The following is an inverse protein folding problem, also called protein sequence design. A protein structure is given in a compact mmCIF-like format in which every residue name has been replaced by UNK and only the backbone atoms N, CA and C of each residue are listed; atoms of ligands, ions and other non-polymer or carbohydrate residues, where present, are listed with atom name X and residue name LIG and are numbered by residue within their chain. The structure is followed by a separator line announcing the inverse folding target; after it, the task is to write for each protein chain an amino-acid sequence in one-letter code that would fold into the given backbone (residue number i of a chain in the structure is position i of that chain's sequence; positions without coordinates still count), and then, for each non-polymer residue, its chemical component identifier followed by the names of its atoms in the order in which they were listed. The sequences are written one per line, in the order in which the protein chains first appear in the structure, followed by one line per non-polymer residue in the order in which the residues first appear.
data_IF_889683906019
#
_entry.id   IF_889683906019
#
_cell.length_a   1.000
_cell.length_b   1.000
_cell.length_c   1.000
_cell.angle_alpha   90.00
_cell.angle_beta   90.00
_cell.angle_gamma   90.00
#
_symmetry.space_group_name_H-M   'P 1'
#
loop_
_entity.id
_entity.type
_entity.pdbx_description
1 polymer ?
#
# COMPACT_ATOMS: atom_id res chain seq x y z
N UNK A 1 -20.74 61.21 16.85
CA UNK A 1 -19.45 60.68 16.87
C UNK A 1 -19.36 59.64 18.26
N UNK A 2 -20.02 58.15 17.92
CA UNK A 2 -19.85 57.35 19.19
C UNK A 2 -18.83 56.29 18.47
N UNK A 3 -17.96 56.30 19.63
CA UNK A 3 -16.94 55.23 19.66
C UNK A 3 -17.33 53.86 19.84
N UNK A 4 -17.33 52.55 19.22
CA UNK A 4 -17.43 51.76 18.78
C UNK A 4 -16.43 50.66 19.94
N UNK A 5 -16.33 49.56 20.62
CA UNK A 5 -15.43 49.00 21.65
C UNK A 5 -14.85 47.78 20.53
N UNK A 6 -13.52 47.57 20.53
CA UNK A 6 -12.93 46.67 20.11
C UNK A 6 -13.26 45.00 20.69
N UNK A 7 -13.78 44.12 20.01
CA UNK A 7 -13.85 42.66 20.93
C UNK A 7 -12.61 42.04 20.81
N UNK A 8 -12.19 42.06 21.82
CA UNK A 8 -10.53 41.32 21.88
C UNK A 8 -10.92 39.66 21.50
N UNK A 9 -10.19 39.03 20.10
CA UNK A 9 -10.24 37.94 19.68
C UNK A 9 -10.39 37.19 20.94
N UNK A 10 -11.07 36.20 21.16
CA UNK A 10 -10.81 34.50 21.49
C UNK A 10 -10.23 33.63 20.90
N UNK A 11 -8.76 33.72 21.03
CA UNK A 11 -7.92 32.47 20.00
C UNK A 11 -8.55 31.32 20.53
N UNK A 12 -9.40 30.37 19.43
CA UNK A 12 -9.67 29.02 19.97
C UNK A 12 -8.47 28.40 19.92
N UNK A 13 -7.64 27.14 20.87
CA UNK A 13 -6.64 26.63 20.41
C UNK A 13 -7.54 25.53 19.50
N UNK A 14 -6.27 25.26 18.44
CA UNK A 14 -6.18 23.93 17.95
C UNK A 14 -5.49 23.17 18.77
N UNK A 15 -6.61 21.43 18.35
CA UNK A 15 -5.68 21.03 19.11
C UNK A 15 -4.57 20.08 18.63
N UNK A 16 -3.88 19.73 19.42
CA UNK A 16 -2.54 19.81 18.54
C UNK A 16 -2.54 17.85 18.81
N UNK A 17 -2.95 17.34 17.80
CA UNK A 17 -3.15 15.86 17.69
C UNK A 17 -1.33 15.30 17.44
N UNK A 18 -0.57 15.40 18.36
CA UNK A 18 0.42 14.50 18.25
C UNK A 18 0.49 13.22 18.62
N UNK A 19 -0.06 12.53 17.54
CA UNK A 19 0.47 11.36 16.93
C UNK A 19 1.81 11.13 17.38
N UNK A 20 2.39 10.44 18.42
CA UNK A 20 3.79 9.89 19.02
C UNK A 20 4.30 9.56 17.23
N UNK A 21 5.34 9.87 16.69
CA UNK A 21 5.93 8.88 15.78
C UNK A 21 6.02 7.29 15.95
N UNK A 22 5.30 6.77 15.27
CA UNK A 22 5.61 5.22 15.27
C UNK A 22 7.02 4.49 15.07
N UNK A 23 7.75 4.09 15.89
CA UNK A 23 8.59 3.97 16.47
C UNK A 23 9.08 3.37 14.84
N UNK A 24 10.78 3.89 14.75
CA UNK A 24 11.77 3.08 13.55
C UNK A 24 11.97 1.93 13.93
N UNK A 25 11.39 0.95 14.13
CA UNK A 25 11.57 -0.21 14.50
C UNK A 25 11.71 -0.99 12.92
N UNK A 26 12.84 -1.51 12.45
CA UNK A 26 12.43 -2.57 11.16
C UNK A 26 10.91 -3.58 10.85
N UNK A 27 10.61 -3.09 10.31
CA UNK A 27 9.64 -4.61 9.78
C UNK A 27 10.25 -6.09 10.00
N UNK A 28 10.34 -6.68 11.02
CA UNK A 28 10.54 -8.15 10.87
C UNK A 28 8.86 -8.60 11.21
N UNK A 29 8.96 -9.73 10.33
CA UNK A 29 7.54 -10.57 9.87
C UNK A 29 6.74 -10.53 11.04
N UNK A 30 7.18 -10.14 12.42
CA UNK A 30 6.14 -10.27 14.05
C UNK A 30 5.97 -9.28 14.05
N UNK A 31 6.40 -7.94 13.90
CA UNK A 31 5.62 -6.27 13.64
C UNK A 31 4.41 -6.63 12.90
N UNK A 32 5.28 -7.15 12.00
CA UNK A 32 4.00 -7.40 10.62
C UNK A 32 2.48 -7.96 11.44
N UNK A 33 2.95 -9.46 11.22
CA UNK A 33 1.65 -9.97 11.89
C UNK A 33 0.90 -9.26 13.39
N UNK A 34 1.65 -8.96 14.02
CA UNK A 34 1.01 -8.46 15.11
C UNK A 34 0.41 -6.77 15.02
N UNK A 35 1.45 -5.88 15.09
CA UNK A 35 1.17 -4.50 14.99
C UNK A 35 0.66 -4.35 13.58
N UNK A 36 0.94 -4.53 12.41
CA UNK A 36 0.86 -3.96 11.08
C UNK A 36 -0.79 -4.57 10.90
N UNK A 37 -1.08 -5.71 11.26
CA UNK A 37 -2.27 -6.42 11.12
C UNK A 37 -3.23 -6.40 12.67
N UNK A 38 -3.18 -5.05 13.14
CA UNK A 38 -4.00 -4.99 14.88
C UNK A 38 -5.26 -4.78 14.39
N UNK A 39 -6.31 -5.67 15.18
CA UNK A 39 -7.53 -6.10 14.35
C UNK A 39 -8.20 -6.75 13.74
N UNK A 40 -7.20 -8.04 13.02
CA UNK A 40 -7.15 -8.63 12.01
C UNK A 40 -7.04 -9.95 12.75
N UNK A 41 -8.13 -10.60 12.54
CA UNK A 41 -8.79 -12.03 13.29
C UNK A 41 -7.48 -13.02 12.83
N UNK A 42 -7.06 -13.54 13.78
CA UNK A 42 -5.83 -14.99 13.52
C UNK A 42 -6.53 -16.01 13.87
N UNK A 43 -7.08 -16.76 11.99
CA UNK A 43 -8.00 -17.99 12.39
C UNK A 43 -6.99 -19.65 12.17
N UNK A 44 -7.54 -20.68 12.50
CA UNK A 44 -7.22 -21.91 12.30
C UNK A 44 -7.64 -21.85 10.29
N UNK A 45 -6.72 -22.89 9.81
CA UNK A 45 -7.03 -23.30 8.86
C UNK A 45 -7.77 -24.52 9.20
N UNK A 46 -9.05 -24.74 8.45
CA UNK A 46 -9.76 -26.17 8.19
C UNK A 46 -10.15 -26.58 7.66
N UNK A 47 -9.65 -26.19 6.59
CA UNK A 47 -9.85 -27.17 4.94
C UNK A 47 -10.01 -26.24 3.98
N UNK A 48 -10.46 -26.86 2.94
CA UNK A 48 -10.51 -26.24 1.44
C UNK A 48 -12.50 -25.32 1.94
N UNK A 49 -12.96 -26.29 2.09
CA UNK A 49 -14.35 -25.92 2.17
C UNK A 49 -14.55 -24.65 2.93
N UNK A 50 -13.75 -25.22 4.17
CA UNK A 50 -14.09 -23.88 5.30
C UNK A 50 -13.24 -22.63 5.07
N UNK A 51 -12.21 -22.50 4.10
CA UNK A 51 -11.52 -21.43 3.63
C UNK A 51 -12.54 -20.60 2.73
N UNK A 52 -12.93 -21.32 1.58
CA UNK A 52 -13.66 -20.76 0.60
C UNK A 52 -14.78 -19.80 1.63
N UNK A 53 -15.51 -20.70 1.99
CA UNK A 53 -16.69 -20.40 2.84
C UNK A 53 -16.17 -18.53 3.63
N UNK A 54 -15.37 -18.72 4.51
CA UNK A 54 -14.64 -17.54 5.49
C UNK A 54 -14.41 -16.90 4.30
N UNK A 55 -13.74 -16.58 3.24
CA UNK A 55 -13.35 -15.60 2.76
C UNK A 55 -14.51 -15.34 1.66
N UNK A 56 -15.52 -15.80 1.09
CA UNK A 56 -16.48 -15.16 0.97
C UNK A 56 -17.24 -14.61 1.88
N UNK A 57 -17.40 -14.87 2.77
CA UNK A 57 -18.08 -14.48 4.01
C UNK A 57 -17.47 -13.01 4.27
N UNK A 58 -16.39 -13.03 4.51
CA UNK A 58 -15.34 -11.34 4.71
C UNK A 58 -15.38 -10.45 3.41
N UNK A 59 -15.49 -11.40 1.99
CA UNK A 59 -15.82 -10.37 1.01
C UNK A 59 -16.81 -9.28 0.87
N UNK A 60 -18.15 -10.47 1.28
CA UNK A 60 -19.28 -10.02 1.70
C UNK A 60 -19.43 -8.82 2.67
N UNK A 61 -18.94 -8.85 3.77
CA UNK A 61 -18.97 -8.00 5.07
C UNK A 61 -18.02 -6.54 4.61
N UNK A 62 -16.93 -6.85 3.82
CA UNK A 62 -15.97 -6.14 3.39
C UNK A 62 -16.57 -4.88 2.30
N UNK A 63 -17.27 -5.72 1.64
CA UNK A 63 -18.38 -5.13 0.64
C UNK A 63 -19.40 -3.95 1.27
N UNK A 64 -19.96 -4.74 2.24
CA UNK A 64 -21.33 -4.03 2.92
C UNK A 64 -20.22 -3.15 3.79
N UNK A 65 -18.88 -2.95 4.27
CA UNK A 65 -18.53 -2.17 4.98
C UNK A 65 -18.34 -2.74 6.38
N UNK A 66 -19.14 -3.75 6.60
CA UNK A 66 -18.86 -4.46 7.99
C UNK A 66 -17.61 -5.14 8.49
N UNK A 67 -16.63 -5.07 7.86
CA UNK A 67 -15.28 -6.04 7.36
C UNK A 67 -14.36 -4.84 7.03
N UNK A 68 -12.84 -5.59 7.62
CA UNK A 68 -11.99 -5.25 6.46
C UNK A 68 -11.41 -6.02 5.53
N UNK A 69 -10.60 -5.93 4.87
CA UNK A 69 -10.12 -7.06 3.70
C UNK A 69 -9.01 -7.89 3.91
N UNK A 70 -8.65 -8.06 5.19
CA UNK A 70 -7.37 -8.98 5.40
C UNK A 70 -7.90 -9.99 6.29
N UNK A 71 -7.78 -11.45 6.17
CA UNK A 71 -7.35 -12.24 7.22
C UNK A 71 -6.05 -12.82 7.07
N UNK A 72 -5.90 -13.44 8.54
CA UNK A 72 -4.85 -14.16 8.93
C UNK A 72 -4.85 -15.60 9.61
N UNK A 73 -4.20 -16.76 8.70
CA UNK A 73 -4.44 -18.31 9.05
C UNK A 73 -3.35 -18.70 9.40
N UNK A 74 -3.40 -19.04 10.75
CA UNK A 74 -1.89 -19.13 11.33
C UNK A 74 -2.11 -20.49 12.42
N UNK A 75 -1.61 -21.65 12.51
CA UNK A 75 -0.15 -21.91 11.39
C UNK A 75 -1.04 -22.57 10.22
N UNK A 76 -0.31 -22.59 9.27
CA UNK A 76 -0.33 -22.93 8.13
C UNK A 76 0.96 -23.21 7.73
N UNK A 77 0.98 -24.73 7.02
CA UNK A 77 2.47 -25.28 6.93
C UNK A 77 2.70 -25.34 5.07
N UNK A 78 3.66 -25.34 4.92
CA UNK A 78 4.02 -25.08 3.44
C UNK A 78 3.14 -26.16 2.47
N UNK A 79 2.63 -27.16 2.94
CA UNK A 79 2.04 -28.12 2.23
C UNK A 79 0.37 -27.52 2.28
N UNK A 80 -0.11 -27.11 3.28
CA UNK A 80 -1.20 -26.51 3.12
C UNK A 80 -1.22 -25.21 2.57
N UNK A 81 -0.63 -24.44 2.59
CA UNK A 81 0.01 -23.04 1.57
C UNK A 81 -0.50 -23.74 -0.20
N UNK A 82 0.23 -24.74 -0.25
CA UNK A 82 0.33 -24.98 -1.65
C UNK A 82 -1.03 -25.71 -2.21
N UNK A 83 -2.22 -25.77 -1.02
CA UNK A 83 -3.05 -26.47 -1.21
C UNK A 83 -3.92 -25.49 -1.64
N UNK A 84 -4.14 -24.53 -0.51
CA UNK A 84 -4.52 -22.81 -0.37
C UNK A 84 -3.92 -22.56 -1.97
N UNK A 85 -3.26 -22.04 -1.97
CA UNK A 85 -2.58 -21.22 -3.56
C UNK A 85 -3.07 -22.18 -4.63
N UNK A 86 -3.23 -23.35 -5.11
CA UNK A 86 -4.38 -24.00 -6.25
C UNK A 86 -5.57 -23.88 -6.12
N UNK A 87 -6.32 -23.59 -4.59
CA UNK A 87 -8.03 -23.23 -4.32
C UNK A 87 -8.03 -21.70 -5.18
N UNK A 88 -6.86 -20.71 -4.91
CA UNK A 88 -6.92 -19.06 -4.88
C UNK A 88 -6.93 -18.79 -6.57
N UNK A 89 -6.16 -19.69 -7.54
CA UNK A 89 -5.46 -19.68 -8.74
C UNK A 89 -6.92 -20.15 -9.30
N UNK A 90 -7.61 -21.31 -9.13
CA UNK A 90 -8.69 -21.73 -9.66
C UNK A 90 -9.95 -20.73 -9.20
N UNK A 91 -9.95 -20.43 -8.29
CA UNK A 91 -11.29 -20.17 -7.73
C UNK A 91 -11.77 -18.67 -7.69
N UNK A 92 -10.57 -18.25 -6.90
CA UNK A 92 -10.42 -16.89 -5.95
C UNK A 92 -8.89 -15.80 -6.41
N UNK A 93 -9.45 -15.67 -7.85
CA UNK A 93 -8.41 -14.87 -8.56
C UNK A 93 -8.09 -13.31 -7.84
N UNK A 94 -9.11 -12.70 -7.29
CA UNK A 94 -9.07 -11.35 -6.38
C UNK A 94 -8.40 -11.05 -5.18
N UNK A 95 -7.58 -12.81 -4.54
CA UNK A 95 -7.23 -13.07 -3.19
C UNK A 95 -5.25 -12.34 -3.94
N UNK A 96 -5.20 -11.38 -2.82
CA UNK A 96 -3.61 -11.73 -2.85
C UNK A 96 -2.94 -12.14 -1.33
N UNK A 97 -1.57 -13.20 -1.35
CA UNK A 97 -1.36 -13.79 -0.57
C UNK A 97 0.01 -13.24 0.13
N UNK A 98 -0.15 -13.36 1.16
CA UNK A 98 1.58 -13.33 2.03
C UNK A 98 1.73 -14.28 2.86
N UNK A 99 2.81 -15.07 2.61
CA UNK A 99 3.38 -16.12 3.31
C UNK A 99 4.31 -16.21 3.77
N UNK A 100 5.06 -15.71 4.96
CA UNK A 100 6.07 -15.64 5.64
C UNK A 100 6.30 -16.82 6.30
N UNK A 101 7.61 -17.64 5.98
CA UNK A 101 7.48 -18.98 6.18
C UNK A 101 7.82 -19.55 7.31
N UNK A 102 8.81 -18.78 7.85
CA UNK A 102 9.10 -19.17 9.06
C UNK A 102 8.01 -18.77 10.32
N UNK A 103 7.19 -17.89 9.97
CA UNK A 103 5.96 -17.93 11.17
C UNK A 103 4.76 -18.65 10.55
N UNK A 104 4.77 -19.24 9.61
CA UNK A 104 3.51 -20.29 8.89
C UNK A 104 2.45 -19.83 9.24
N UNK A 105 2.65 -18.22 8.76
CA UNK A 105 1.27 -17.59 8.48
C UNK A 105 0.95 -17.12 7.30
N UNK A 106 -0.37 -17.23 6.53
CA UNK A 106 -0.82 -16.99 5.81
C UNK A 106 -1.87 -15.62 5.79
N UNK A 107 -1.48 -14.61 5.02
CA UNK A 107 -2.22 -13.53 5.00
C UNK A 107 -2.93 -13.33 3.67
N UNK A 108 -3.80 -13.74 4.04
CA UNK A 108 -4.98 -13.17 3.12
C UNK A 108 -5.86 -11.89 2.65
N UNK A 109 -5.10 -11.08 1.66
CA UNK A 109 -6.14 -9.98 1.27
C UNK A 109 -6.80 -10.22 -0.04
N UNK A 110 -8.26 -9.65 0.45
CA UNK A 110 -9.24 -9.56 -0.63
C UNK A 110 -9.37 -8.01 -1.29
N UNK A 111 -9.21 -8.41 -3.17
CA UNK A 111 -9.14 -7.61 -3.44
C UNK A 111 -11.05 -7.07 -3.97
N UNK A 112 -11.39 -5.88 -3.48
CA UNK A 112 -12.78 -5.52 -4.09
C UNK A 112 -12.85 -4.64 -5.17
N UNK A 113 -13.96 -4.91 -5.84
CA UNK A 113 -13.84 -3.85 -6.82
C UNK A 113 -13.66 -2.34 -7.10
N UNK A 114 -13.95 -1.91 -5.94
CA UNK A 114 -13.81 -0.27 -5.81
C UNK A 114 -12.15 0.21 -5.62
N UNK A 115 -11.64 -1.11 -5.15
CA UNK A 115 -10.06 -0.60 -4.89
C UNK A 115 -8.86 -0.93 -6.25
N UNK A 116 -9.97 -1.82 -6.80
CA UNK A 116 -9.32 -2.43 -8.07
C UNK A 116 -9.44 -1.06 -9.27
N UNK A 117 -10.60 -0.60 -9.30
CA UNK A 117 -10.96 0.02 -10.37
C UNK A 117 -9.67 1.60 -10.14
N UNK A 118 -9.48 1.42 -9.04
CA UNK A 118 -8.40 2.75 -8.14
C UNK A 118 -6.97 2.57 -9.28
N UNK A 119 -6.50 1.68 -8.91
CA UNK A 119 -5.32 1.04 -9.81
C UNK A 119 -4.91 1.62 -10.97
N UNK A 120 -6.09 1.46 -11.79
CA UNK A 120 -6.36 1.28 -13.36
C UNK A 120 -5.58 2.55 -14.08
N UNK A 121 -6.19 4.17 -13.65
CA UNK A 121 -6.18 5.13 -13.93
C UNK A 121 -4.22 5.54 -13.86
N UNK A 122 -3.59 5.15 -12.78
CA UNK A 122 -2.64 5.07 -12.59
C UNK A 122 -1.51 4.50 -13.35
N UNK A 123 -1.83 3.00 -13.51
CA UNK A 123 -1.34 1.93 -14.26
C UNK A 123 -1.24 2.71 -15.66
N UNK A 124 -2.50 3.03 -16.27
CA UNK A 124 -2.81 4.04 -17.46
C UNK A 124 -1.54 5.24 -17.95
N UNK A 125 -0.99 5.43 -16.77
CA UNK A 125 -0.31 6.83 -17.08
C UNK A 125 1.20 6.06 -17.16
N UNK A 126 1.21 5.09 -17.23
CA UNK A 126 2.70 4.05 -17.21
C UNK A 126 2.78 3.37 -18.70
N UNK A 127 1.69 3.57 -19.41
CA UNK A 127 1.36 2.51 -20.86
C UNK A 127 2.24 2.12 -21.68
N UNK A 128 3.36 3.41 -21.70
CA UNK A 128 4.43 3.92 -22.85
C UNK A 128 5.53 3.24 -22.63
N UNK A 129 6.01 3.13 -21.35
CA UNK A 129 7.18 3.27 -20.56
C UNK A 129 7.44 2.22 -19.15
N UNK A 130 6.37 1.54 -18.95
CA UNK A 130 6.78 0.42 -18.10
C UNK A 130 5.51 -0.42 -18.56
N UNK A 131 5.73 -1.81 -18.12
CA UNK A 131 5.34 -2.67 -18.20
C UNK A 131 4.63 -3.35 -16.72
N UNK A 132 3.24 -3.20 -16.85
CA UNK A 132 1.81 -3.87 -16.16
C UNK A 132 2.38 -5.49 -15.47
N UNK A 133 3.52 -5.61 -14.29
CA UNK A 133 3.60 -7.33 -14.22
C UNK A 133 2.03 -7.63 -13.47
N UNK A 134 1.16 -6.64 -12.71
CA UNK A 134 -0.21 -6.80 -12.65
C UNK A 134 0.31 -7.34 -11.18
N UNK A 135 -0.16 -8.86 -11.18
CA UNK A 135 -0.36 -9.07 -9.45
C UNK A 135 0.95 -10.38 -9.51
N UNK A 136 1.97 -10.40 -10.30
CA UNK A 136 3.08 -11.13 -10.32
C UNK A 136 3.76 -11.62 -8.58
N UNK A 137 3.53 -12.33 -8.44
CA UNK A 137 3.62 -12.86 -7.07
C UNK A 137 5.29 -12.79 -6.85
N UNK A 138 6.29 -11.84 -5.88
CA UNK A 138 7.40 -11.96 -5.46
C UNK A 138 8.12 -12.97 -4.24
N UNK A 139 8.49 -13.52 -4.80
CA UNK A 139 9.74 -14.76 -3.79
C UNK A 139 11.09 -14.15 -3.22
N UNK A 140 10.78 -14.09 -1.50
CA UNK A 140 11.91 -13.85 -1.03
C UNK A 140 12.56 -15.18 -0.36
N UNK A 141 13.52 -15.29 0.09
CA UNK A 141 14.27 -16.29 1.08
C UNK A 141 13.05 -16.54 2.86
N UNK A 142 12.65 -15.52 3.47
CA UNK A 142 11.53 -15.61 3.50
C UNK A 142 10.21 -16.04 3.59
N UNK A 143 9.73 -15.60 2.49
CA UNK A 143 8.32 -16.27 1.92
C UNK A 143 7.69 -15.68 0.54
N UNK A 144 6.61 -15.00 0.11
CA UNK A 144 6.39 -14.65 -0.52
C UNK A 144 5.25 -13.82 -0.53
N UNK A 145 4.56 -12.87 -1.61
CA UNK A 145 3.69 -11.59 -1.63
C UNK A 145 3.32 -11.50 -3.22
N UNK A 146 2.12 -11.14 -2.69
CA UNK A 146 1.42 -10.92 -4.08
C UNK A 146 1.30 -9.24 -3.90
N UNK A 147 1.97 -8.52 -5.14
CA UNK A 147 0.73 -7.04 -5.21
C UNK A 147 -0.21 -7.10 -5.76
N UNK A 148 -0.72 -5.68 -5.22
CA UNK A 148 -2.38 -5.76 -6.14
C UNK A 148 -2.20 -5.23 -7.46
N UNK A 149 -0.93 -4.50 -7.80
CA UNK A 149 -0.83 -4.38 -8.96
C UNK A 149 0.98 -4.05 -8.88
N UNK A 150 1.74 -4.37 -9.76
CA UNK A 150 3.27 -3.93 -9.78
C UNK A 150 3.53 -3.70 -11.31
N UNK A 151 4.84 -2.76 -11.44
CA UNK A 151 4.84 -2.16 -12.75
C UNK A 151 7.00 -2.24 -13.18
N UNK A 152 6.92 -2.72 -14.05
CA UNK A 152 8.76 -3.12 -14.22
C UNK A 152 9.01 -2.14 -15.49
N UNK A 153 9.73 -1.31 -15.58
CA UNK A 153 10.89 -0.30 -16.88
C UNK A 153 10.85 -1.34 -17.75
N UNK A 154 10.39 -1.18 -19.24
CA UNK A 154 10.39 -1.33 -20.34
C UNK A 154 11.89 -1.90 -21.12
N UNK A 155 12.34 -1.69 -20.66
CA UNK A 155 13.93 -1.25 -20.51
C UNK A 155 14.60 -2.45 -20.12
N UNK A 156 14.20 -3.02 -19.37
CA UNK A 156 14.74 -3.99 -18.33
C UNK A 156 14.14 -5.53 -18.53
N UNK A 157 13.45 -5.75 -19.28
CA UNK A 157 12.90 -7.09 -19.49
C UNK A 157 13.66 -8.13 -19.70
N UNK A 158 14.58 -8.47 -19.47
CA UNK A 158 15.06 -9.30 -19.13
C UNK A 158 16.40 -9.58 -18.12
N UNK A 159 15.83 -11.34 -17.79
CA UNK A 159 16.25 -12.17 -16.34
C UNK A 159 15.80 -11.41 -14.64
N UNK A 160 14.83 -11.53 -14.11
CA UNK A 160 15.13 -11.09 -12.86
C UNK A 160 14.43 -9.79 -12.39
N UNK A 161 13.53 -9.20 -13.40
CA UNK A 161 12.35 -8.09 -13.70
C UNK A 161 12.30 -7.44 -12.01
N UNK A 162 12.33 -6.22 -11.62
CA UNK A 162 12.40 -5.67 -10.45
C UNK A 162 11.25 -4.78 -10.56
N UNK A 163 10.10 -5.05 -9.41
CA UNK A 163 8.91 -4.62 -9.26
C UNK A 163 9.16 -3.05 -8.69
N UNK A 164 9.42 -2.08 -10.01
CA UNK A 164 10.10 -0.58 -9.49
C UNK A 164 9.04 -0.20 -8.77
N UNK A 165 8.14 -0.07 -9.25
CA UNK A 165 6.58 0.82 -8.79
C UNK A 165 5.76 -0.58 -8.35
N UNK A 166 5.01 -0.11 -7.05
CA UNK A 166 3.86 -0.89 -6.43
C UNK A 166 3.03 0.10 -6.17
N UNK A 167 1.87 -0.76 -6.98
CA UNK A 167 0.76 -0.22 -6.02
C UNK A 167 -0.48 -1.46 -5.50
N UNK A 168 -0.36 -0.76 -3.76
CA UNK A 168 -1.56 -1.08 -3.12
C UNK A 168 -2.91 -0.48 -2.80
N UNK A 169 -3.61 -1.03 -2.97
CA UNK A 169 -4.98 -0.48 -2.48
C UNK A 169 -6.11 -1.31 -1.53
N UNK A 170 -6.78 -0.33 -0.83
CA UNK A 170 -7.47 -0.87 -0.15
C UNK A 170 -8.69 -0.11 0.75
N UNK A 171 -9.58 -0.76 1.82
CA UNK A 171 -10.73 0.25 2.61
C UNK A 171 -9.68 1.15 3.51
N UNK A 172 -10.33 2.41 3.82
CA UNK A 172 -9.44 2.83 4.69
C UNK A 172 -9.26 2.36 5.73
N UNK A 173 -10.64 2.11 6.59
CA UNK A 173 -10.67 1.22 7.56
C UNK A 173 -9.25 -0.12 7.77
N UNK A 174 -8.68 -0.17 6.92
CA UNK A 174 -7.45 -1.23 6.51
C UNK A 174 -5.79 -0.29 6.09
N UNK A 175 -5.96 1.18 6.20
CA UNK A 175 -5.10 2.10 6.41
C UNK A 175 -3.37 1.35 6.97
N UNK A 176 -3.47 0.91 8.20
CA UNK A 176 -2.72 0.24 9.15
C UNK A 176 -2.26 -1.05 8.70
N UNK A 177 -3.27 -1.47 7.97
CA UNK A 177 -2.44 -3.07 7.30
C UNK A 177 -1.83 -2.44 5.60
N UNK A 178 -2.22 -1.82 5.26
CA UNK A 178 -1.92 -1.19 4.14
C UNK A 178 -0.52 -0.34 4.13
N UNK A 179 -0.34 0.32 5.14
CA UNK A 179 1.34 0.64 5.21
C UNK A 179 2.01 0.03 5.39
N UNK A 180 1.42 -1.32 6.65
CA UNK A 180 2.54 -2.12 7.10
C UNK A 180 2.90 -2.95 4.97
N UNK A 181 1.83 -3.31 4.43
CA UNK A 181 2.21 -3.56 3.27
C UNK A 181 3.33 -2.70 2.35
N UNK A 182 3.22 -1.49 2.43
CA UNK A 182 4.46 -0.53 1.94
C UNK A 182 5.34 -0.57 2.61
N UNK A 183 5.29 -0.76 3.58
CA UNK A 183 6.90 -1.00 4.39
C UNK A 183 7.50 -2.32 3.97
N UNK A 184 6.65 -3.01 4.18
CA UNK A 184 7.69 -4.88 3.59
C UNK A 184 7.65 -4.91 2.48
N UNK A 185 6.91 -3.86 1.26
CA UNK A 185 7.98 -4.07 0.15
C UNK A 185 9.09 -3.19 0.00
N UNK A 186 9.00 -2.26 0.82
CA UNK A 186 10.68 -1.86 0.58
C UNK A 186 11.74 -2.13 1.50
N UNK A 187 11.33 -3.08 2.57
CA UNK A 187 12.39 -3.50 3.47
C UNK A 187 12.66 -5.05 3.18
N UNK A 188 11.55 -5.70 2.43
CA UNK A 188 12.03 -7.22 2.35
C UNK A 188 12.37 -7.39 0.75
N UNK A 189 11.33 -6.81 -0.36
CA UNK A 189 11.55 -6.87 -1.23
C UNK A 189 12.84 -6.49 -2.11
N UNK A 190 13.82 -6.63 -1.32
CA UNK A 190 14.67 -5.77 -1.46
C UNK A 190 15.75 -5.98 -3.31
N UNK A 191 15.88 -4.54 -3.59
CA UNK A 191 16.18 -4.54 -5.05
C UNK A 191 14.71 -4.35 -5.99
N UNK A 192 13.79 -5.21 -5.50
CA UNK A 192 12.42 -5.08 -6.28
C UNK A 192 11.86 -3.71 -6.58
N UNK A 193 11.67 -3.60 -5.18
CA UNK A 193 10.72 -2.18 -5.42
C UNK A 193 11.13 -1.35 -4.75
N UNK A 194 10.97 0.08 -5.17
CA UNK A 194 11.89 1.34 -5.08
C UNK A 194 10.87 2.59 -4.94
N UNK A 195 9.62 2.38 -4.98
CA UNK A 195 8.36 3.03 -4.91
C UNK A 195 7.40 2.08 -4.44
N UNK A 196 6.16 2.90 -3.64
CA UNK A 196 5.14 2.14 -3.41
C UNK A 196 4.38 3.26 -3.30
N UNK A 197 2.98 3.20 -4.19
CA UNK A 197 1.90 3.94 -3.83
C UNK A 197 0.32 3.44 -3.35
N UNK A 198 0.57 3.71 -1.99
CA UNK A 198 -0.88 3.43 -1.35
C UNK A 198 -2.41 3.87 -1.46
N UNK A 199 -3.07 3.32 -1.59
CA UNK A 199 -4.50 4.43 -1.81
C UNK A 199 -5.74 3.57 -1.40
N UNK A 200 -5.64 4.25 0.02
CA UNK A 200 -6.77 3.98 0.30
C UNK A 200 -8.61 4.17 -0.07
N UNK A 201 -9.90 3.93 0.31
CA UNK A 201 -11.00 4.48 -0.43
C UNK A 201 -11.68 4.42 1.49
N UNK A 202 -12.31 5.27 0.95
CA UNK A 202 -13.69 5.61 2.05
C UNK A 202 -15.30 5.83 1.41
N UNK A 203 -15.57 5.04 0.82
CA UNK A 203 -16.94 5.53 0.15
C UNK A 203 -18.33 6.50 1.21
N UNK A 204 -18.47 6.14 2.52
CA UNK A 204 -19.05 6.53 3.59
C UNK A 204 -18.54 8.05 3.81
N UNK A 205 -17.11 8.25 3.30
CA UNK A 205 -17.03 9.81 4.17
C UNK A 205 -16.44 10.42 2.28
N UNK A 206 -16.43 9.19 1.19
CA UNK A 206 -16.25 10.10 -0.37
C UNK A 206 -14.62 10.21 -0.19
N UNK A 207 -13.83 9.87 0.57
CA UNK A 207 -12.79 10.36 0.72
C UNK A 207 -11.51 9.32 -0.23
N UNK A 208 -11.02 9.71 -0.95
CA UNK A 208 -9.30 8.70 -1.06
C UNK A 208 -8.09 9.52 -1.23
N UNK A 209 -7.67 8.62 -0.36
CA UNK A 209 -6.24 8.94 0.62
C UNK A 209 -4.93 8.16 -0.44
N UNK A 210 -3.62 8.89 -0.73
CA UNK A 210 -2.68 8.69 -1.33
C UNK A 210 -1.51 8.99 -0.37
N UNK A 211 -0.28 7.90 -0.17
CA UNK A 211 0.67 7.83 0.16
C UNK A 211 1.29 7.32 -0.86
N UNK A 212 2.67 7.92 -1.47
CA UNK A 212 3.86 7.43 -1.54
C UNK A 212 5.00 7.43 -0.46
N UNK A 213 5.33 6.04 -0.62
CA UNK A 213 6.70 5.58 0.09
C UNK A 213 7.65 5.36 -0.71
N UNK A 214 8.97 5.20 -0.37
CA UNK A 214 10.55 5.29 -0.72
C UNK A 214 11.04 4.98 0.50
N UNK A 215 12.62 4.71 0.20
CA UNK A 215 13.63 3.40 1.19
C UNK A 215 14.32 5.53 0.86
N UNK A 216 14.28 6.02 2.08
CA UNK A 216 14.83 6.97 2.38
C UNK A 216 16.68 7.19 3.18
N UNK A 217 17.71 7.49 2.74
CA UNK A 217 18.72 7.25 3.36
C UNK A 217 18.56 8.34 4.71
N UNK A 218 18.46 7.52 6.00
CA UNK A 218 18.60 8.72 6.79
C UNK A 218 19.96 9.10 7.69
N UNK A 219 20.29 9.85 8.31
CA UNK A 219 21.96 9.73 9.16
C UNK A 219 20.89 8.86 10.25
N UNK A 220 21.73 7.92 10.60
CA UNK A 220 21.74 6.91 11.93
C UNK A 220 22.14 8.24 13.50
N UNK A 221 20.67 8.57 14.49
CA UNK A 221 20.98 8.97 15.42
C UNK A 221 22.33 8.34 16.52
N UNK A 222 23.77 9.16 16.39
CA UNK A 222 24.81 9.00 16.44
C UNK A 222 25.30 8.19 17.91
N UNK A 223 24.99 6.74 17.74
CA UNK A 223 24.84 6.07 19.32
C UNK A 223 26.53 5.64 19.42
N UNK A 224 27.06 5.51 19.81
CA UNK A 224 28.42 5.21 20.11
C UNK A 224 28.98 3.87 19.43
N UNK A 225 29.89 4.44 18.98
CA UNK A 225 31.18 3.51 18.50
C UNK A 225 30.98 1.74 18.48
N UNK A 226 30.60 1.62 17.68
CA UNK A 226 30.90 0.24 17.09
C UNK A 226 30.23 -0.16 15.35
N UNK A 227 29.45 0.75 14.59
CA UNK A 227 28.76 0.23 13.13
C UNK A 227 29.32 0.53 12.41
N UNK A 228 30.01 0.23 11.39
CA UNK A 228 30.76 0.55 10.33
C UNK A 228 29.96 0.46 9.20
N UNK A 229 28.45 0.11 9.09
CA UNK A 229 27.38 0.10 8.49
C UNK A 229 26.96 1.45 8.23
N UNK A 230 27.25 2.05 6.91
CA UNK A 230 26.49 3.37 6.37
C UNK A 230 24.93 3.69 6.48
N UNK A 231 24.61 4.77 5.98
CA UNK A 231 23.32 4.80 6.26
C UNK A 231 22.29 3.67 5.80
N UNK A 232 21.15 3.38 6.36
CA UNK A 232 20.15 2.48 6.28
C UNK A 232 19.05 3.11 5.40
N UNK A 233 18.54 2.79 4.79
CA UNK A 233 17.86 3.29 3.92
C UNK A 233 15.92 2.85 5.00
N UNK A 234 15.45 3.50 5.01
CA UNK A 234 14.16 3.56 6.04
C UNK A 234 13.13 3.89 4.77
N UNK A 235 12.50 2.97 4.85
CA UNK A 235 10.52 3.10 4.24
C UNK A 235 10.11 4.03 4.86
N UNK A 236 9.64 5.13 3.96
CA UNK A 236 9.59 6.77 4.36
C UNK A 236 8.29 7.29 3.70
N UNK A 237 7.16 7.73 4.50
CA UNK A 237 6.15 8.14 3.48
C UNK A 237 6.56 9.96 3.13
N UNK A 238 7.03 10.04 1.68
CA UNK A 238 7.40 11.11 1.57
C UNK A 238 6.63 11.91 0.43
N UNK A 239 5.18 11.45 0.47
CA UNK A 239 4.23 12.38 0.23
C UNK A 239 2.46 11.99 0.41
N UNK A 240 2.10 12.40 0.63
CA UNK A 240 0.59 12.16 1.15
C UNK A 240 -0.47 13.31 0.11
N UNK A 241 -1.47 12.96 -0.23
CA UNK A 241 -2.36 13.39 -0.69
C UNK A 241 -3.67 13.27 -0.59
N UNK A 242 -4.20 13.93 -0.23
CA UNK A 242 -6.36 13.59 0.04
C UNK A 242 -7.30 14.31 -0.73
N UNK A 243 -8.33 13.26 -1.04
CA UNK A 243 -9.27 14.17 -1.90
C UNK A 243 -10.73 13.38 -1.66
N UNK A 244 -11.36 14.75 -0.97
CA UNK A 244 -12.43 14.25 -0.35
C UNK A 244 -13.40 15.05 -0.87
N UNK A 245 -14.79 14.48 -1.64
CA UNK A 245 -15.05 15.38 -2.70
C UNK A 245 -14.68 15.96 -3.72
N UNK A 246 -14.59 17.10 -4.06
CA UNK A 246 -13.91 18.00 -5.04
C UNK A 246 -12.65 18.77 -4.47
N UNK A 247 -12.43 18.61 -3.30
CA UNK A 247 -10.91 19.15 -2.55
C UNK A 247 -9.80 18.27 -2.91
N UNK A 248 -8.88 18.71 -3.22
CA UNK A 248 -7.76 17.93 -3.28
C UNK A 248 -6.47 18.74 -2.28
N UNK A 249 -6.36 17.72 -1.78
CA UNK A 249 -4.66 18.35 -0.84
C UNK A 249 -3.77 17.59 -0.72
N UNK A 250 -2.54 18.23 -0.92
CA UNK A 250 -0.91 17.55 -0.74
C UNK A 250 -0.54 17.46 -2.10
N UNK A 251 -1.65 17.93 -3.16
CA UNK A 251 -1.20 17.49 -5.11
C UNK A 251 0.23 18.62 -5.16
N UNK A 252 0.22 18.40 -6.03
CA UNK A 252 0.51 17.00 -6.62
C UNK A 252 0.87 16.01 -6.04
N UNK A 253 0.54 14.45 -6.91
CA UNK A 253 1.46 13.34 -6.83
C UNK A 253 2.51 13.25 -8.30
N UNK A 254 3.84 12.92 -7.49
CA UNK A 254 5.23 13.15 -8.48
C UNK A 254 5.45 11.81 -8.38
N UNK A 255 5.73 11.04 -9.40
CA UNK A 255 6.50 9.62 -9.37
C UNK A 255 7.59 9.90 -10.42
N UNK A 256 9.21 9.74 -9.13
CA UNK A 256 10.32 10.05 -10.07
C UNK A 256 10.45 9.16 -11.12
N UNK A 257 10.68 9.63 -12.62
CA UNK A 257 11.34 8.72 -13.47
C UNK A 257 12.91 8.33 -13.21
N UNK A 258 13.76 8.91 -12.67
CA UNK A 258 14.73 8.44 -12.11
C UNK A 258 14.54 7.16 -11.41
N UNK A 259 14.10 7.50 -10.20
CA UNK A 259 13.74 6.21 -9.16
C UNK A 259 13.21 5.26 -9.97
N UNK A 260 12.05 5.12 -11.30
CA UNK A 260 11.39 4.13 -11.73
C UNK A 260 12.38 3.30 -12.36
N UNK A 261 12.75 4.27 -13.23
CA UNK A 261 13.35 3.26 -14.77
C UNK A 261 14.92 2.87 -14.70
N UNK A 262 15.44 3.51 -13.80
CA UNK A 262 16.80 3.17 -13.82
C UNK A 262 18.18 3.95 -14.03
N UNK A 263 17.71 4.22 -15.92
CA UNK A 263 18.99 4.96 -16.42
C UNK A 263 18.52 6.87 -16.30
N UNK A 264 19.32 7.61 -16.21
CA UNK A 264 18.78 9.08 -15.98
C UNK A 264 18.10 9.29 -17.52
N UNK A 265 17.17 10.78 -17.31
CA UNK A 265 16.09 10.67 -18.23
C UNK A 265 16.44 10.70 -19.47
N UNK A 266 16.18 10.38 -20.78
CA UNK A 266 16.68 11.34 -21.84
C UNK A 266 15.87 12.85 -21.98
N UNK A 267 16.34 13.65 -23.02
CA UNK A 267 15.73 14.98 -23.14
C UNK A 267 14.09 14.85 -23.37
N UNK A 268 13.27 13.67 -23.31
CA UNK A 268 11.89 13.56 -23.78
C UNK A 268 11.03 12.88 -22.80
N UNK A 269 12.56 12.54 -21.56
CA UNK A 269 11.56 11.47 -20.34
C UNK A 269 11.84 12.63 -18.98
N UNK A 270 10.83 12.27 -18.35
CA UNK A 270 10.49 13.20 -17.21
C UNK A 270 9.44 12.56 -16.11
N UNK A 271 9.37 13.45 -14.98
CA UNK A 271 8.50 12.54 -13.81
C UNK A 271 7.30 12.63 -14.37
N UNK A 272 6.28 11.50 -13.84
CA UNK A 272 5.18 11.29 -13.96
C UNK A 272 4.14 12.11 -13.02
N UNK A 273 3.84 13.59 -13.24
CA UNK A 273 2.79 14.16 -12.40
C UNK A 273 1.60 14.23 -12.75
N UNK A 274 0.71 13.59 -11.73
CA UNK A 274 -0.93 13.69 -11.64
C UNK A 274 -0.64 15.29 -10.64
N UNK A 275 -1.52 16.23 -11.45
CA UNK A 275 -1.64 17.44 -10.85
C UNK A 275 -3.18 17.31 -10.38
N UNK A 276 -4.17 18.61 -10.15
CA UNK A 276 -5.07 18.56 -8.91
C UNK A 276 -6.56 18.35 -9.95
N UNK A 277 -6.24 18.78 -11.47
CA UNK A 277 -7.48 18.31 -12.41
C UNK A 277 -7.57 16.81 -12.44
N UNK A 278 -6.24 16.14 -12.51
CA UNK A 278 -6.55 14.95 -12.42
C UNK A 278 -6.73 13.92 -11.79
N UNK A 279 -5.73 14.33 -10.67
CA UNK A 279 -6.57 14.12 -9.49
C UNK A 279 -8.27 13.38 -8.77
N UNK A 280 -8.92 15.11 -9.51
CA UNK A 280 -10.20 15.61 -9.09
C UNK A 280 -10.61 14.35 -10.23
N UNK A 281 -10.24 14.45 -11.35
CA UNK A 281 -10.88 13.38 -12.60
C UNK A 281 -10.74 12.07 -12.22
N UNK A 282 -9.88 11.68 -11.39
CA UNK A 282 -9.96 10.46 -10.77
C UNK A 282 -11.27 10.16 -9.96
N UNK A 283 -11.46 10.74 -8.75
CA UNK A 283 -12.13 10.80 -7.62
C UNK A 283 -13.53 10.77 -8.33
N UNK A 284 -13.80 11.68 -9.33
CA UNK A 284 -15.14 11.74 -9.62
C UNK A 284 -15.27 10.65 -10.60
N UNK A 285 -14.43 10.23 -11.81
CA UNK A 285 -14.57 8.94 -12.25
C UNK A 285 -14.87 7.45 -11.42
N UNK A 286 -14.30 7.59 -9.90
CA UNK A 286 -14.37 6.83 -9.17
C UNK A 286 -15.77 6.41 -8.25
N UNK A 287 -16.19 7.53 -7.85
CA UNK A 287 -17.42 7.97 -7.16
C UNK A 287 -18.59 7.47 -8.58
N UNK A 288 -18.26 7.53 -9.39
CA UNK A 288 -19.17 7.29 -10.35
C UNK A 288 -19.96 6.15 -11.11
N UNK A 289 -18.92 5.14 -10.39
CA UNK A 289 -18.74 3.82 -10.89
C UNK A 289 -19.28 3.54 -9.63
N UNK A 290 -19.69 4.19 -8.41
CA UNK A 290 -19.31 3.62 -7.53
C UNK A 290 -20.83 3.49 -6.93
N UNK A 291 -21.65 4.01 -7.29
CA UNK A 291 -23.23 4.51 -6.66
C UNK A 291 -23.90 3.70 -7.64
#
# INVERSE_FOLDING_TARGET
MASFPVHGGVVYATPSSSQAPTPNLAVNTHYYLTEGLEGVAHKQYRGPRAFTLEVMEQADQATLGNAGQYMVYCPVTQQQFTSIDRIRDRRHKGLRFMYPKDEQALVVKITISVTHDVANPIAGGFEEDMVLMGSTTMITPSGLKDPDSSFAPLSHHCRGSWLTLVIETGLSRCLPCLTADSRWWLEKATEAARMVTLISVSREEMRLHIEKWENVSMPRPSVTHADQNGPMPTATKTQEIDIVGDVVTGAPLTLEFEKLMLPQPGAREGDIIFDINDLQSFATRLWRWTQ
#
